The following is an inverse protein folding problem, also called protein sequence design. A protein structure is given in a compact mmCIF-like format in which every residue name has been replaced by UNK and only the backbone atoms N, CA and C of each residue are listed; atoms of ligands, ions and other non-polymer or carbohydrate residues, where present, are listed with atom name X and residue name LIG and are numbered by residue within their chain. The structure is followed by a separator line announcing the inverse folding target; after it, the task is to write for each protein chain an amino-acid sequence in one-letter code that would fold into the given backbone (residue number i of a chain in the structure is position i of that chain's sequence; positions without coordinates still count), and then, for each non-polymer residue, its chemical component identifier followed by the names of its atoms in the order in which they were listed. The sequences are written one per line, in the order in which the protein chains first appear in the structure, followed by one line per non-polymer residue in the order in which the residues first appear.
data_IF_950793016466
#
_entry.id   IF_950793016466
#
_cell.length_a   1.000
_cell.length_b   1.000
_cell.length_c   1.000
_cell.angle_alpha   90.00
_cell.angle_beta   90.00
_cell.angle_gamma   90.00
#
_symmetry.space_group_name_H-M   'P 1'
#
loop_
_entity.id
_entity.type
_entity.pdbx_description
1 polymer ?
#
# COMPACT_ATOMS: atom_id res chain seq x y z
N UNK A 1 9.05 -54.76 24.93
CA UNK A 1 8.45 -55.47 23.58
C UNK A 1 7.29 -54.48 22.93
N UNK A 2 8.44 -53.93 21.84
CA UNK A 2 7.08 -53.00 21.27
C UNK A 2 7.31 -53.55 19.79
N UNK A 3 6.95 -54.16 19.08
CA UNK A 3 6.66 -54.63 17.79
C UNK A 3 5.10 -54.79 17.18
N UNK A 4 4.34 -53.59 16.77
CA UNK A 4 3.03 -54.06 16.14
C UNK A 4 3.01 -54.40 15.25
N UNK A 5 2.37 -55.80 15.08
CA UNK A 5 2.13 -56.73 14.03
C UNK A 5 1.00 -56.41 13.60
N UNK A 6 0.44 -55.82 12.12
CA UNK A 6 -0.35 -55.96 11.50
C UNK A 6 -0.45 -56.98 10.33
N UNK A 7 -1.71 -57.78 11.10
CA UNK A 7 -2.26 -59.05 10.39
C UNK A 7 -3.61 -58.64 9.61
N UNK A 8 -3.50 -57.75 8.62
CA UNK A 8 -4.86 -57.39 7.47
C UNK A 8 -4.41 -57.71 6.54
N UNK A 9 -4.82 -58.21 5.13
CA UNK A 9 -4.91 -59.19 4.23
C UNK A 9 -5.72 -58.24 3.28
N UNK A 10 -6.40 -56.75 3.42
CA UNK A 10 -7.44 -56.31 2.90
C UNK A 10 -7.56 -54.55 3.13
N UNK A 11 -7.21 -54.09 1.83
CA UNK A 11 -6.51 -52.39 1.64
C UNK A 11 -7.51 -51.56 2.00
N UNK A 12 -8.03 -51.59 3.63
CA UNK A 12 -8.76 -50.79 3.92
C UNK A 12 -8.38 -49.48 5.32
N UNK A 13 -7.99 -48.24 4.56
CA UNK A 13 -7.14 -47.83 5.43
C UNK A 13 -7.68 -47.51 6.85
N UNK A 14 -6.95 -48.21 8.01
CA UNK A 14 -7.63 -48.03 9.07
C UNK A 14 -6.59 -46.64 10.15
N UNK A 15 -7.47 -45.45 10.17
CA UNK A 15 -6.90 -44.74 11.44
C UNK A 15 -6.80 -44.92 12.69
N UNK A 16 -5.81 -44.59 12.76
CA UNK A 16 -5.25 -45.15 14.47
C UNK A 16 -5.09 -43.52 15.44
N UNK A 17 -6.06 -43.64 16.15
CA UNK A 17 -5.54 -42.58 16.90
C UNK A 17 -4.31 -42.58 18.61
N UNK A 18 -3.39 -42.02 17.99
CA UNK A 18 -2.28 -42.20 19.14
C UNK A 18 -2.90 -40.87 20.41
N UNK A 19 -2.99 -41.03 21.52
CA UNK A 19 -3.77 -40.03 21.94
C UNK A 19 -2.56 -39.08 22.20
N UNK A 20 -2.74 -37.66 22.26
CA UNK A 20 -1.72 -37.00 22.44
C UNK A 20 -0.78 -36.64 23.41
N UNK A 21 0.04 -36.79 23.82
CA UNK A 21 0.91 -36.88 24.94
C UNK A 21 0.16 -36.04 26.13
N UNK A 22 -0.10 -36.07 27.49
CA UNK A 22 -0.18 -35.21 28.22
C UNK A 22 0.68 -33.57 27.90
N UNK A 23 0.12 -32.87 28.27
CA UNK A 23 0.33 -31.82 27.65
C UNK A 23 0.26 -30.81 29.45
N UNK A 24 1.94 -31.11 29.87
CA UNK A 24 2.17 -30.77 31.42
C UNK A 24 2.79 -29.38 31.81
N UNK A 25 1.66 -28.46 31.59
CA UNK A 25 1.80 -26.86 31.64
C UNK A 25 3.02 -26.53 33.17
N UNK A 26 3.33 -27.40 34.12
CA UNK A 26 3.66 -27.01 34.88
C UNK A 26 5.23 -27.24 34.64
N UNK A 27 5.40 -28.80 33.96
CA UNK A 27 6.75 -28.91 33.53
C UNK A 27 7.57 -27.94 32.52
N UNK A 28 6.65 -27.80 31.84
CA UNK A 28 7.11 -26.67 30.31
C UNK A 28 7.71 -25.40 30.97
N UNK A 29 6.76 -24.81 32.18
CA UNK A 29 7.36 -23.53 32.88
C UNK A 29 8.31 -23.43 33.79
N UNK A 30 8.54 -25.00 33.98
CA UNK A 30 9.90 -25.23 35.13
C UNK A 30 10.93 -25.60 34.53
N UNK A 31 10.52 -25.71 33.02
CA UNK A 31 12.13 -26.60 32.71
C UNK A 31 12.96 -25.07 32.25
N UNK A 32 14.31 -25.44 32.75
CA UNK A 32 15.27 -24.97 31.97
C UNK A 32 15.94 -24.44 30.79
N UNK A 33 14.51 -22.86 30.63
CA UNK A 33 14.79 -22.35 29.04
C UNK A 33 16.70 -22.64 28.42
N UNK A 34 17.69 -22.37 29.45
CA UNK A 34 18.96 -22.26 29.16
C UNK A 34 19.09 -23.38 28.38
N UNK A 35 18.62 -24.75 29.24
CA UNK A 35 19.28 -26.18 29.00
C UNK A 35 18.92 -26.07 27.10
N UNK A 36 18.10 -25.29 26.51
CA UNK A 36 17.36 -25.91 25.12
C UNK A 36 17.80 -24.17 24.52
N UNK A 37 19.19 -24.13 24.03
CA UNK A 37 19.55 -23.12 23.22
C UNK A 37 18.96 -23.09 21.70
N UNK A 38 19.08 -24.48 21.19
CA UNK A 38 17.98 -24.07 20.23
C UNK A 38 16.43 -23.53 20.22
N UNK A 39 16.02 -23.71 21.34
CA UNK A 39 14.59 -23.29 21.18
C UNK A 39 14.78 -21.46 21.56
N UNK A 40 15.66 -21.04 22.38
CA UNK A 40 16.24 -19.94 22.68
C UNK A 40 16.49 -18.91 21.20
N UNK A 41 17.31 -19.89 20.49
CA UNK A 41 17.84 -18.99 19.01
C UNK A 41 16.59 -19.14 18.55
N UNK A 42 15.44 -19.77 18.09
CA UNK A 42 14.61 -19.74 17.85
C UNK A 42 13.37 -18.52 18.01
N UNK A 43 13.15 -18.23 19.20
CA UNK A 43 12.53 -17.34 20.40
C UNK A 43 13.00 -15.86 19.54
N UNK A 44 14.50 -15.88 19.78
CA UNK A 44 15.13 -14.94 20.04
C UNK A 44 15.07 -14.14 18.52
N UNK A 45 15.27 -15.20 17.21
CA UNK A 45 15.11 -15.06 15.73
C UNK A 45 14.35 -14.30 15.54
N UNK A 46 13.09 -15.04 15.96
CA UNK A 46 11.54 -14.75 15.53
C UNK A 46 11.12 -13.36 16.30
N UNK A 47 11.63 -12.80 17.24
CA UNK A 47 11.63 -11.78 17.80
C UNK A 47 12.27 -10.31 17.03
N UNK A 48 13.50 -10.49 16.76
CA UNK A 48 14.29 -9.93 15.88
C UNK A 48 13.79 -10.04 14.67
N UNK A 49 13.15 -10.68 13.82
CA UNK A 49 12.43 -10.49 12.60
C UNK A 49 11.65 -9.87 12.75
N UNK A 50 10.90 -10.00 14.39
CA UNK A 50 9.29 -8.84 14.21
C UNK A 50 9.79 -7.41 14.33
N UNK A 51 10.75 -7.44 14.97
CA UNK A 51 11.29 -5.68 15.25
C UNK A 51 12.31 -5.24 14.21
N UNK A 52 12.92 -6.02 13.71
CA UNK A 52 13.50 -5.68 11.77
C UNK A 52 12.05 -4.90 11.09
N UNK A 53 10.78 -5.93 10.69
CA UNK A 53 9.50 -5.73 10.17
C UNK A 53 9.06 -4.44 10.68
N UNK A 54 9.01 -4.21 12.06
CA UNK A 54 8.22 -2.77 12.19
C UNK A 54 9.14 -1.65 12.14
N UNK A 55 10.46 -1.87 12.15
CA UNK A 55 11.16 -0.67 11.76
C UNK A 55 10.78 -0.51 10.28
N UNK A 56 10.95 -1.20 9.30
CA UNK A 56 10.82 -1.01 8.00
C UNK A 56 9.20 -0.84 7.60
N UNK A 57 8.18 -1.34 8.22
CA UNK A 57 6.91 -0.67 8.00
C UNK A 57 6.62 0.51 8.57
N UNK A 58 7.43 0.98 9.92
CA UNK A 58 7.24 2.11 10.02
C UNK A 58 7.98 2.98 9.34
N UNK A 59 9.31 3.04 8.83
CA UNK A 59 10.00 3.81 7.90
C UNK A 59 9.16 4.11 6.53
N UNK A 60 8.54 2.70 5.83
CA UNK A 60 7.22 2.65 4.74
C UNK A 60 6.33 3.83 4.98
N UNK A 61 5.64 3.83 6.35
CA UNK A 61 4.59 4.54 7.18
C UNK A 61 5.14 6.27 7.10
N UNK A 62 6.13 6.38 7.22
CA UNK A 62 6.47 7.27 7.45
C UNK A 62 7.29 7.97 5.72
N UNK A 63 7.27 6.92 4.99
CA UNK A 63 7.13 7.69 3.24
C UNK A 63 6.06 7.38 3.03
N UNK A 64 4.83 7.07 3.08
CA UNK A 64 3.70 7.49 3.06
C UNK A 64 2.90 8.35 3.33
N UNK A 65 3.27 9.38 4.70
CA UNK A 65 2.86 10.27 5.51
C UNK A 65 2.97 11.51 4.90
N UNK A 66 4.80 11.21 4.16
CA UNK A 66 4.93 12.82 3.23
C UNK A 66 4.27 12.95 1.66
N UNK A 67 3.54 11.39 1.43
CA UNK A 67 2.54 12.10 0.31
C UNK A 67 1.14 12.14 1.15
N UNK A 68 0.73 11.89 2.22
CA UNK A 68 -0.65 11.93 2.08
C UNK A 68 -0.56 13.89 2.27
N UNK A 69 -2.03 13.92 2.04
CA UNK A 69 -2.14 16.01 1.55
C UNK A 69 -2.56 15.79 0.29
N UNK A 70 -3.17 17.39 -0.28
CA UNK A 70 -3.59 18.10 -1.48
C UNK A 70 -2.67 19.07 -1.72
N UNK A 71 -1.67 19.13 -2.80
CA UNK A 71 -0.74 19.28 -3.44
C UNK A 71 -1.18 20.82 -3.95
N UNK A 72 -0.85 21.79 -3.60
CA UNK A 72 -0.86 22.86 -4.76
C UNK A 72 -0.15 23.21 -5.55
N UNK A 73 -0.65 23.42 -7.07
CA UNK A 73 0.55 23.59 -7.92
C UNK A 73 1.36 24.40 -7.84
N UNK A 74 2.56 24.60 -8.45
CA UNK A 74 3.80 25.74 -8.43
C UNK A 74 3.38 27.06 -9.07
N UNK A 75 3.61 28.07 -8.50
CA UNK A 75 2.69 28.73 -9.24
C UNK A 75 1.33 29.39 -9.45
N UNK A 76 0.50 28.58 -8.87
CA UNK A 76 -0.92 28.76 -9.08
C UNK A 76 -1.17 29.91 -7.70
N UNK A 77 -2.01 30.54 -7.83
CA UNK A 77 -2.80 31.38 -6.57
C UNK A 77 -4.10 30.95 -6.39
N UNK A 78 -4.69 30.23 -5.33
CA UNK A 78 -5.63 30.07 -4.78
C UNK A 78 -6.82 31.13 -4.90
N UNK A 79 -8.53 31.23 -5.48
CA UNK A 79 -9.12 31.84 -5.72
C UNK A 79 -9.61 31.83 -4.61
N UNK A 80 -9.92 33.22 -4.01
CA UNK A 80 -10.73 33.52 -2.69
C UNK A 80 -12.02 32.59 -2.31
N UNK A 81 -12.45 32.59 -3.34
CA UNK A 81 -14.01 31.79 -3.58
C UNK A 81 -13.73 30.52 -3.98
N UNK A 82 -14.24 29.89 -2.60
CA UNK A 82 -14.71 28.23 -2.68
C UNK A 82 -14.86 27.56 -3.91
N UNK A 83 -15.99 28.29 -4.63
CA UNK A 83 -16.67 28.03 -5.62
C UNK A 83 -15.96 27.85 -6.75
N UNK A 84 -14.35 28.76 -7.05
CA UNK A 84 -13.82 28.26 -7.91
C UNK A 84 -12.67 27.21 -7.37
N UNK A 85 -12.76 26.62 -6.31
CA UNK A 85 -11.71 25.24 -6.05
C UNK A 85 -12.25 24.07 -6.13
N UNK A 86 -11.11 23.17 -6.54
CA UNK A 86 -11.36 22.51 -7.23
C UNK A 86 -10.24 20.95 -6.75
N UNK A 87 -10.85 19.95 -5.53
CA UNK A 87 -9.78 18.84 -5.62
C UNK A 87 -10.06 17.95 -6.61
N UNK A 88 -8.24 17.45 -6.66
CA UNK A 88 -8.18 16.21 -7.83
C UNK A 88 -7.56 15.47 -7.18
N UNK A 89 -8.45 14.05 -7.34
CA UNK A 89 -7.30 12.84 -6.44
C UNK A 89 -7.34 11.94 -7.36
N UNK A 90 -6.03 11.38 -8.02
CA UNK A 90 -5.45 10.40 -9.11
C UNK A 90 -5.24 9.08 -8.38
N UNK A 91 -5.77 8.40 -8.89
CA UNK A 91 -5.96 6.90 -8.44
C UNK A 91 -5.05 6.37 -9.82
N UNK A 92 -3.94 5.37 -8.81
CA UNK A 92 -3.02 5.11 -9.71
C UNK A 92 -2.95 3.04 -9.35
N UNK A 93 -2.76 1.82 -10.92
CA UNK A 93 -3.56 1.30 -10.27
C UNK A 93 -2.41 0.43 -9.40
N UNK A 94 -2.32 -1.09 -9.12
CA UNK A 94 -1.42 -1.76 -8.65
C UNK A 94 -0.78 -2.66 -9.48
N UNK A 95 -1.11 -2.88 -11.02
CA UNK A 95 -0.52 -3.50 -11.60
C UNK A 95 0.19 -2.95 -12.31
N UNK A 96 1.36 -4.19 -12.14
CA UNK A 96 2.98 -3.62 -13.25
C UNK A 96 3.24 -3.11 -14.18
N UNK A 97 3.98 -1.70 -14.17
CA UNK A 97 3.99 -0.73 -15.58
C UNK A 97 2.80 0.13 -14.95
N UNK A 98 1.67 -0.15 -14.04
CA UNK A 98 0.55 1.04 -14.24
C UNK A 98 1.43 2.79 -13.58
N UNK A 99 1.97 2.56 -13.36
CA UNK A 99 2.66 4.36 -13.02
C UNK A 99 3.58 5.02 -14.26
N UNK A 100 3.01 6.22 -14.07
CA UNK A 100 3.84 7.13 -15.24
C UNK A 100 5.00 8.19 -14.50
N UNK A 101 5.95 8.13 -15.58
CA UNK A 101 7.10 9.61 -15.32
C UNK A 101 6.65 10.06 -15.91
N UNK A 102 5.64 10.05 -16.98
CA UNK A 102 5.18 11.45 -17.66
C UNK A 102 4.37 12.79 -16.90
N UNK A 103 4.50 13.60 -17.78
CA UNK A 103 3.68 14.81 -17.12
C UNK A 103 2.62 14.79 -17.67
N UNK A 104 1.17 14.92 -16.18
CA UNK A 104 0.23 14.84 -16.69
C UNK A 104 -0.56 15.79 -16.51
N UNK A 105 -1.26 16.21 -17.76
CA UNK A 105 -1.88 17.68 -17.66
C UNK A 105 -3.69 17.52 -17.58
N UNK A 106 -4.38 17.71 -16.97
CA UNK A 106 -6.00 18.18 -17.04
C UNK A 106 -6.28 19.21 -17.63
N UNK A 107 -7.42 18.96 -17.83
CA UNK A 107 -8.93 20.42 -17.70
C UNK A 107 -10.16 19.90 -17.54
N UNK A 108 -10.65 21.08 -16.61
CA UNK A 108 -12.04 20.73 -16.23
C UNK A 108 -13.25 21.27 -17.39
N UNK A 109 -14.01 20.57 -17.34
CA UNK A 109 -15.03 21.16 -18.47
C UNK A 109 -16.38 21.15 -16.86
N UNK A 110 -16.99 22.28 -16.90
CA UNK A 110 -18.29 22.43 -16.60
C UNK A 110 -19.44 22.09 -17.88
N UNK A 111 -20.59 22.54 -17.88
CA UNK A 111 -21.59 22.75 -18.81
C UNK A 111 -21.53 23.89 -19.65
N UNK A 112 -20.84 24.75 -19.23
CA UNK A 112 -20.94 26.01 -19.64
C UNK A 112 -19.52 26.68 -20.37
N UNK A 113 -19.28 26.14 -19.01
CA UNK A 113 -17.39 27.10 -19.11
C UNK A 113 -16.24 26.08 -18.95
N UNK A 114 -14.72 26.04 -19.13
CA UNK A 114 -13.86 25.10 -19.43
C UNK A 114 -12.68 25.86 -18.98
N UNK A 115 -12.03 25.05 -18.09
CA UNK A 115 -10.47 25.62 -16.96
C UNK A 115 -9.43 26.17 -18.08
N UNK A 116 -8.29 26.50 -17.94
CA UNK A 116 -6.83 26.49 -18.55
C UNK A 116 -6.53 24.93 -17.72
N UNK A 117 -5.39 24.57 -18.87
CA UNK A 117 -5.04 23.31 -19.29
C UNK A 117 -4.19 23.41 -17.64
N UNK A 118 -4.55 22.73 -16.52
CA UNK A 118 -3.36 22.46 -15.36
C UNK A 118 -2.23 21.06 -15.59
N UNK A 119 -1.32 21.48 -15.17
CA UNK A 119 -0.19 20.90 -15.37
C UNK A 119 -0.07 20.17 -13.54
N UNK A 120 -0.55 18.76 -13.62
CA UNK A 120 -0.53 18.39 -12.17
C UNK A 120 1.29 18.09 -11.73
N UNK A 121 1.38 18.93 -10.69
CA UNK A 121 3.62 18.71 -10.58
C UNK A 121 2.94 19.09 -9.29
N UNK A 122 4.47 18.35 -8.54
CA UNK A 122 5.01 18.22 -6.73
C UNK A 122 6.52 18.62 -6.96
N UNK A 123 6.61 19.75 -6.04
CA UNK A 123 8.10 19.87 -6.43
C UNK A 123 9.09 18.50 -5.02
N UNK A 124 7.92 18.29 -4.21
CA UNK A 124 7.98 17.09 -2.99
C UNK A 124 8.21 16.06 -2.98
N UNK A 125 6.77 15.86 -3.70
CA UNK A 125 6.44 14.53 -3.88
C UNK A 125 6.59 13.86 -5.47
N UNK A 126 6.78 12.16 -5.30
CA UNK A 126 7.29 11.63 -6.62
C UNK A 126 5.60 11.39 -7.01
N UNK A 127 4.98 11.62 -7.82
CA UNK A 127 3.52 12.00 -8.22
C UNK A 127 3.54 10.48 -9.87
N UNK A 128 2.09 10.02 -9.52
CA UNK A 128 1.77 9.09 -10.34
C UNK A 128 2.93 7.27 -10.33
N UNK A 129 3.19 7.90 -9.02
CA UNK A 129 3.73 5.76 -8.84
C UNK A 129 2.75 4.76 -9.18
N UNK A 130 3.31 3.44 -9.14
CA UNK A 130 2.41 2.98 -8.80
C UNK A 130 1.67 2.39 -7.40
N UNK A 131 0.45 2.24 -7.28
CA UNK A 131 -0.51 2.12 -6.32
C UNK A 131 -0.63 3.56 -5.24
N UNK A 132 -0.18 4.57 -6.36
CA UNK A 132 -0.36 6.10 -5.46
C UNK A 132 -1.61 6.65 -5.52
N UNK A 133 -2.13 7.88 -4.74
CA UNK A 133 -3.06 8.45 -4.72
C UNK A 133 -2.66 9.27 -4.36
N UNK A 134 -2.57 10.45 -5.58
CA UNK A 134 -2.22 12.07 -5.89
C UNK A 134 -3.46 12.74 -5.47
N UNK A 135 -3.47 13.78 -4.75
CA UNK A 135 -4.54 14.95 -4.91
C UNK A 135 -3.98 16.53 -4.61
N UNK A 136 -4.42 17.29 -5.84
CA UNK A 136 -4.11 18.46 -6.06
C UNK A 136 -5.71 19.71 -5.54
N UNK A 137 -5.16 20.51 -5.21
CA UNK A 137 -6.19 21.15 -5.38
C UNK A 137 -5.81 22.45 -6.50
N UNK A 138 -7.04 22.35 -7.27
CA UNK A 138 -6.69 23.53 -8.21
C UNK A 138 -7.88 24.74 -8.24
N UNK A 139 -7.04 25.82 -8.48
CA UNK A 139 -8.50 27.04 -8.36
C UNK A 139 -8.37 27.54 -10.15
N UNK A 140 -9.96 28.17 -10.10
CA UNK A 140 -9.87 28.59 -11.61
C UNK A 140 -10.45 30.02 -11.23
N UNK A 141 -10.21 31.08 -11.91
CA UNK A 141 -10.21 32.29 -12.29
C UNK A 141 -12.47 32.97 -11.63
N UNK A 142 -13.30 31.70 -12.51
CA UNK A 142 -14.41 32.03 -12.18
C UNK A 142 -15.33 30.61 -11.82
N UNK A 143 -16.00 30.35 -11.36
CA UNK A 143 -16.78 29.14 -11.40
C UNK A 143 -17.19 27.98 -12.63
N UNK A 144 -16.87 26.86 -12.57
CA UNK A 144 -17.11 26.33 -13.93
C UNK A 144 -18.54 25.82 -14.12
N UNK A 145 -19.30 26.31 -12.65
CA UNK A 145 -20.63 25.35 -12.57
C UNK A 145 -20.77 24.13 -12.37
N UNK A 146 -21.76 23.52 -12.58
CA UNK A 146 -22.00 22.03 -12.58
C UNK A 146 -20.82 21.41 -13.55
N UNK A 147 -19.82 20.51 -12.91
CA UNK A 147 -18.82 20.26 -13.93
C UNK A 147 -19.33 18.66 -14.85
N UNK A 148 -19.13 18.64 -16.25
CA UNK A 148 -19.60 17.91 -16.97
C UNK A 148 -18.68 17.03 -17.54
N UNK A 149 -17.19 17.28 -17.80
CA UNK A 149 -16.19 16.67 -18.23
C UNK A 149 -15.02 16.40 -17.57
N UNK A 150 -13.73 15.82 -17.86
CA UNK A 150 -12.75 15.83 -17.69
C UNK A 150 -11.87 15.53 -18.51
N UNK A 151 -11.09 16.37 -19.36
CA UNK A 151 -9.79 15.96 -20.29
C UNK A 151 -8.98 16.14 -19.60
N UNK A 152 -7.83 14.86 -19.84
CA UNK A 152 -6.39 14.08 -19.27
C UNK A 152 -5.60 13.93 -20.70
N UNK A 153 -4.60 14.14 -20.07
CA UNK A 153 -3.43 13.65 -21.19
C UNK A 153 -2.03 13.52 -21.11
N UNK A 154 -1.00 13.26 -21.73
CA UNK A 154 0.39 13.10 -20.79
C UNK A 154 0.65 13.61 -21.88
N UNK A 155 2.28 13.93 -21.95
CA UNK A 155 3.34 14.42 -22.95
C UNK A 155 4.16 13.45 -23.33
N UNK A 156 3.84 12.17 -22.53
CA UNK A 156 4.70 10.75 -23.13
C UNK A 156 6.63 11.14 -22.90
N UNK A 157 6.66 11.64 -22.23
CA UNK A 157 8.03 11.83 -21.72
C UNK A 157 8.47 11.19 -20.07
N UNK A 158 9.89 10.87 -20.17
CA UNK A 158 10.50 10.31 -19.03
C UNK A 158 10.47 8.28 -19.92
N UNK A 159 11.56 7.76 -18.65
CA UNK A 159 12.02 6.81 -18.79
C UNK A 159 10.58 5.52 -18.60
N UNK A 160 9.51 5.58 -18.06
CA UNK A 160 8.11 4.90 -18.27
C UNK A 160 7.20 5.87 -18.37
N UNK A 161 6.53 6.33 -19.75
CA UNK A 161 6.08 7.38 -20.08
C UNK A 161 4.19 6.66 -19.88
N UNK A 162 4.18 5.10 -19.95
CA UNK A 162 3.09 4.56 -20.27
C UNK A 162 2.17 4.59 -18.82
N UNK A 163 0.70 4.67 -18.80
CA UNK A 163 0.32 4.92 -17.80
C UNK A 163 -0.90 3.93 -17.75
#
# INVERSE_FOLDING_TARGET
MTHIHCRCDHLTKFAGFVPPNPLNIAEALSANVLENPAGMILVLAVFASYLFGILLTRKADRRDLLKAGVGILPGHTLNPRKECQYVITVYTGFRGNAGTTAEVTIVLGGLTKESTPFKLRDEKRVLFEKGSVDSFLLSTEEPLGELSHLRVWHNNKGYSPGW
#
